data_IF_697380481959
#
_entry.id   IF_697380481959
#
_cell.length_a   1.000
_cell.length_b   1.000
_cell.length_c   1.000
_cell.angle_alpha   90.00
_cell.angle_beta   90.00
_cell.angle_gamma   90.00
#
_symmetry.space_group_name_H-M   'P 1'
#
loop_
_entity.id
_entity.type
_entity.pdbx_description
1 polymer ?
#
# COMPACT_ATOMS: atom_id res chain seq x y z
N UNK A 1 -2.08 26.30 -59.25
CA UNK A 1 -3.07 26.81 -58.76
C UNK A 1 -2.57 27.01 -57.11
N UNK A 2 -2.41 27.96 -56.57
CA UNK A 2 -1.90 28.13 -54.95
C UNK A 2 -3.11 28.00 -53.85
N UNK A 3 -3.06 27.14 -53.09
CA UNK A 3 -3.54 27.13 -51.74
C UNK A 3 -2.75 27.32 -50.81
N UNK A 4 -2.73 28.68 -49.99
CA UNK A 4 -1.91 29.02 -48.46
C UNK A 4 -2.78 28.47 -47.61
N UNK A 5 -2.34 27.84 -46.17
CA UNK A 5 -3.01 27.74 -45.16
C UNK A 5 -3.13 29.07 -44.41
N UNK A 6 -4.14 29.92 -44.30
CA UNK A 6 -4.36 30.96 -43.52
C UNK A 6 -3.91 30.16 -41.82
N UNK A 7 -2.94 30.90 -41.23
CA UNK A 7 -2.75 30.86 -39.96
C UNK A 7 -3.18 31.24 -39.29
N UNK A 8 -4.49 31.36 -38.04
CA UNK A 8 -5.04 32.14 -37.40
C UNK A 8 -3.98 32.96 -36.40
N UNK A 9 -4.28 34.24 -36.67
CA UNK A 9 -3.82 35.32 -36.42
C UNK A 9 -4.38 35.90 -34.70
N UNK A 10 -3.68 35.29 -33.81
CA UNK A 10 -4.24 35.09 -32.25
C UNK A 10 -3.89 36.64 -31.71
N UNK A 11 -5.28 37.41 -31.74
CA UNK A 11 -4.73 38.81 -31.18
C UNK A 11 -4.75 38.80 -29.66
N UNK A 12 -3.67 39.18 -29.39
CA UNK A 12 -3.49 39.41 -27.66
C UNK A 12 -3.73 40.88 -27.94
N UNK A 13 -5.11 40.78 -27.12
CA UNK A 13 -6.05 41.72 -26.55
C UNK A 13 -7.32 41.37 -25.34
N UNK A 14 -6.48 41.37 -24.01
CA UNK A 14 -7.39 41.95 -22.70
C UNK A 14 -6.78 42.15 -21.87
N UNK A 15 -6.54 43.65 -21.70
CA UNK A 15 -5.94 43.93 -20.88
C UNK A 15 -6.52 44.80 -19.76
N UNK A 16 -6.46 44.14 -18.34
CA UNK A 16 -7.12 44.79 -17.14
C UNK A 16 -8.20 43.61 -16.60
N UNK A 17 -8.70 43.69 -15.19
CA UNK A 17 -8.60 45.25 -14.54
C UNK A 17 -7.59 44.68 -13.09
N UNK A 18 -7.19 45.95 -12.45
CA UNK A 18 -6.90 46.01 -10.85
C UNK A 18 -7.07 45.55 -10.04
N UNK A 19 -6.89 44.15 -9.89
CA UNK A 19 -6.78 43.44 -7.89
C UNK A 19 -6.63 44.63 -6.96
N UNK A 20 -7.12 45.18 -6.20
CA UNK A 20 -6.72 46.08 -5.26
C UNK A 20 -5.81 45.31 -3.94
N UNK A 21 -4.78 45.71 -3.76
CA UNK A 21 -4.14 45.11 -2.31
C UNK A 21 -4.92 44.71 -1.36
N UNK A 22 -5.20 43.45 -0.70
CA UNK A 22 -5.66 43.39 0.51
C UNK A 22 -4.52 43.34 1.76
N UNK A 23 -5.05 44.50 2.56
CA UNK A 23 -4.30 44.84 3.76
C UNK A 23 -4.45 43.54 5.20
N UNK A 24 -3.00 43.19 5.39
CA UNK A 24 -3.40 43.04 6.74
C UNK A 24 -2.51 41.41 7.27
N UNK A 25 -1.61 41.10 7.14
CA UNK A 25 -0.91 40.03 7.42
C UNK A 25 -1.13 40.31 9.26
N UNK A 26 -0.98 39.43 10.07
CA UNK A 26 -0.25 39.42 11.34
C UNK A 26 0.74 38.22 11.25
N UNK A 27 1.31 37.38 12.16
CA UNK A 27 2.22 36.24 11.74
C UNK A 27 1.67 35.13 12.26
N UNK A 28 2.16 33.79 12.29
CA UNK A 28 2.07 32.92 13.57
C UNK A 28 2.75 32.96 14.21
N UNK A 29 2.24 32.80 15.55
CA UNK A 29 2.89 32.38 16.51
C UNK A 29 2.60 30.64 16.84
N UNK A 30 3.26 30.05 16.83
CA UNK A 30 3.24 28.79 17.07
C UNK A 30 3.56 28.21 18.61
N UNK A 31 2.41 27.45 18.72
CA UNK A 31 2.05 27.23 20.38
C UNK A 31 3.49 26.08 20.76
N UNK A 32 4.11 26.34 22.09
CA UNK A 32 4.79 25.27 22.42
C UNK A 32 4.21 24.12 22.71
N UNK A 33 4.75 22.90 21.99
CA UNK A 33 4.34 21.63 21.96
C UNK A 33 5.30 21.29 23.43
N UNK A 34 4.54 20.55 24.75
CA UNK A 34 4.86 19.87 25.89
C UNK A 34 6.05 19.20 25.29
N UNK A 35 7.58 19.04 25.22
CA UNK A 35 8.22 18.07 24.87
C UNK A 35 8.41 16.75 25.86
N UNK A 36 8.74 15.43 24.96
CA UNK A 36 9.34 14.15 25.85
C UNK A 36 9.60 13.88 27.38
N UNK A 37 8.91 13.54 27.74
CA UNK A 37 9.39 12.89 29.56
C UNK A 37 10.97 11.79 28.88
N UNK A 38 11.62 11.74 28.61
CA UNK A 38 12.47 10.52 29.24
C UNK A 38 13.14 10.39 30.82
N UNK A 39 12.85 9.33 31.01
CA UNK A 39 13.29 9.11 32.64
C UNK A 39 14.20 7.37 32.44
N UNK A 40 14.68 7.37 32.73
CA UNK A 40 16.18 6.29 32.58
C UNK A 40 15.67 5.07 33.76
N UNK A 41 16.11 4.40 33.67
CA UNK A 41 16.63 2.65 34.45
C UNK A 41 18.10 3.44 35.25
N UNK A 42 18.08 2.67 36.30
CA UNK A 42 17.46 1.27 36.88
C UNK A 42 18.14 0.75 38.20
N UNK A 43 17.14 0.10 39.29
CA UNK A 43 17.62 -0.44 40.33
C UNK A 43 17.93 -0.09 41.69
N UNK A 44 18.39 -0.29 43.05
CA UNK A 44 18.86 -1.44 43.42
C UNK A 44 17.64 -2.51 44.73
N UNK A 45 18.32 -3.64 44.29
CA UNK A 45 18.09 -4.25 46.11
C UNK A 45 19.01 -5.38 45.72
N UNK A 46 19.21 -5.47 47.43
CA UNK A 46 20.65 -6.52 47.04
C UNK A 46 21.06 -7.88 47.88
N UNK A 47 21.26 -8.79 48.88
CA UNK A 47 22.11 -10.06 48.74
C UNK A 47 21.23 -10.77 49.99
N UNK A 48 21.19 -11.65 50.40
CA UNK A 48 22.39 -12.69 50.72
C UNK A 48 22.62 -14.52 50.64
N UNK A 49 22.99 -15.00 51.24
CA UNK A 49 24.02 -16.68 50.66
C UNK A 49 23.62 -17.61 50.83
N UNK A 50 24.11 -18.91 49.96
CA UNK A 50 24.92 -20.00 50.23
C UNK A 50 24.01 -21.47 50.19
N UNK A 51 24.76 -22.18 50.95
CA UNK A 51 25.86 -23.04 49.62
C UNK A 51 25.98 -24.59 49.89
N UNK A 52 26.86 -24.89 48.93
CA UNK A 52 26.97 -26.29 48.53
C UNK A 52 26.21 -27.32 47.96
N UNK A 53 26.43 -28.18 47.22
CA UNK A 53 27.70 -28.99 46.51
C UNK A 53 27.80 -29.37 44.83
N UNK A 54 28.75 -29.78 44.21
CA UNK A 54 29.49 -30.32 43.31
C UNK A 54 30.53 -31.02 42.65
N UNK A 55 31.07 -32.40 43.01
CA UNK A 55 30.85 -33.37 41.87
C UNK A 55 30.10 -34.33 41.39
N UNK A 56 30.30 -35.86 40.95
CA UNK A 56 31.70 -36.22 40.02
C UNK A 56 30.82 -37.06 38.97
N UNK A 57 31.23 -37.45 37.70
CA UNK A 57 30.80 -38.18 37.02
C UNK A 57 31.19 -39.77 36.64
N UNK A 58 31.44 -40.32 35.47
CA UNK A 58 30.57 -40.45 35.01
C UNK A 58 30.55 -42.07 33.79
N UNK A 59 29.56 -42.99 33.15
CA UNK A 59 29.63 -44.17 32.77
C UNK A 59 28.79 -44.53 31.39
N UNK A 60 29.88 -44.52 30.42
CA UNK A 60 29.52 -45.03 28.75
C UNK A 60 28.82 -46.35 28.56
N UNK A 61 27.64 -46.51 27.47
CA UNK A 61 27.74 -47.33 27.16
C UNK A 61 26.87 -47.36 25.79
N UNK A 62 26.76 -48.11 24.80
CA UNK A 62 26.94 -47.27 22.76
C UNK A 62 26.03 -47.68 22.47
N UNK A 63 25.40 -46.54 20.80
CA UNK A 63 25.25 -47.69 19.61
C UNK A 63 24.11 -46.78 19.37
N UNK A 64 24.76 -46.25 18.08
CA UNK A 64 23.21 -46.73 16.95
C UNK A 64 21.32 -46.63 17.00
N UNK A 65 21.30 -45.66 16.46
CA UNK A 65 20.02 -44.62 15.88
C UNK A 65 20.43 -44.30 14.80
N UNK A 66 20.18 -44.53 13.30
CA UNK A 66 20.59 -43.64 12.25
C UNK A 66 19.68 -42.52 12.55
N UNK A 67 19.66 -41.37 12.65
CA UNK A 67 18.71 -40.51 12.49
C UNK A 67 18.62 -40.50 10.66
N UNK A 68 17.40 -40.51 10.10
CA UNK A 68 17.19 -40.33 8.56
C UNK A 68 17.33 -38.81 8.05
N UNK A 69 18.17 -38.17 7.34
CA UNK A 69 18.62 -37.20 6.85
C UNK A 69 17.71 -37.39 6.05
N UNK A 70 16.25 -36.75 5.63
CA UNK A 70 14.99 -36.77 4.79
C UNK A 70 13.98 -35.94 5.07
N UNK A 71 13.74 -34.99 4.34
CA UNK A 71 12.76 -34.43 3.94
C UNK A 71 13.52 -33.08 4.45
N UNK A 72 13.71 -31.95 3.40
CA UNK A 72 13.38 -30.62 3.14
C UNK A 72 11.85 -31.00 2.61
N UNK A 73 11.34 -30.99 4.07
CA UNK A 73 9.55 -30.71 4.00
C UNK A 73 9.52 -29.30 3.45
N UNK A 74 8.09 -29.71 2.11
CA UNK A 74 7.95 -28.55 1.20
C UNK A 74 7.13 -27.82 1.44
N UNK A 75 8.13 -26.42 1.95
CA UNK A 75 6.78 -25.65 2.99
C UNK A 75 6.20 -24.91 1.79
N UNK A 76 6.56 -24.70 0.89
CA UNK A 76 6.32 -24.53 -0.57
C UNK A 76 4.28 -24.82 -0.63
N UNK A 77 4.13 -25.67 -0.08
CA UNK A 77 2.61 -26.63 -0.03
C UNK A 77 1.75 -25.35 1.11
N UNK A 78 2.62 -25.32 1.64
CA UNK A 78 1.63 -24.31 2.91
C UNK A 78 1.39 -22.95 1.91
N UNK A 79 0.62 -22.99 1.48
CA UNK A 79 0.23 -22.12 0.19
C UNK A 79 -1.07 -21.42 1.64
N UNK A 80 -0.38 -20.39 2.65
CA UNK A 80 -1.18 -19.38 3.58
C UNK A 80 -2.59 -18.61 2.34
N UNK A 81 -3.34 -19.05 3.18
CA UNK A 81 -4.99 -18.43 3.04
C UNK A 81 -4.89 -17.19 2.95
N UNK A 82 -5.07 -16.13 1.94
CA UNK A 82 -4.90 -14.80 2.15
C UNK A 82 -5.72 -13.77 3.44
N UNK A 83 -5.21 -13.33 3.79
CA UNK A 83 -5.27 -12.59 5.02
C UNK A 83 -6.12 -11.49 4.53
N UNK A 84 -7.34 -11.54 5.00
CA UNK A 84 -8.78 -11.23 4.71
C UNK A 84 -9.04 -9.87 5.69
N UNK A 85 -8.85 -8.29 5.25
CA UNK A 85 -9.24 -7.37 6.08
C UNK A 85 -10.22 -6.50 5.07
N UNK A 86 -11.69 -6.41 6.29
CA UNK A 86 -13.26 -5.63 5.89
C UNK A 86 -12.84 -4.40 6.57
N UNK A 87 -13.22 -3.32 6.03
CA UNK A 87 -12.95 -1.76 6.34
C UNK A 87 -14.38 -1.14 5.93
N UNK A 88 -15.21 -0.72 6.39
CA UNK A 88 -16.75 -0.36 6.99
C UNK A 88 -16.73 0.23 6.07
N UNK A 89 -17.29 0.92 5.03
CA UNK A 89 -17.65 2.21 4.17
C UNK A 89 -19.04 2.50 3.69
N UNK A 90 -19.27 3.46 3.56
CA UNK A 90 -20.50 3.42 2.74
C UNK A 90 -20.04 3.98 0.99
N UNK A 91 -20.98 3.48 0.41
CA UNK A 91 -20.58 3.50 -1.34
C UNK A 91 -19.74 4.57 -1.91
N UNK A 92 -20.07 5.68 -1.80
CA UNK A 92 -19.51 7.22 -2.10
C UNK A 92 -18.12 7.20 -1.13
N UNK A 93 -18.49 6.51 -0.28
CA UNK A 93 -16.83 6.75 0.61
C UNK A 93 -16.05 5.62 0.31
N UNK A 94 -16.15 4.61 -0.36
CA UNK A 94 -15.18 2.98 -0.45
C UNK A 94 -14.17 3.81 -1.35
N UNK A 95 -13.92 4.29 -1.86
CA UNK A 95 -13.00 5.00 -2.57
C UNK A 95 -11.82 5.81 -1.98
N UNK A 96 -12.32 6.53 -1.10
CA UNK A 96 -11.53 7.38 0.44
C UNK A 96 -10.96 6.34 1.32
N UNK A 97 -11.59 4.84 1.76
CA UNK A 97 -11.34 4.46 2.48
C UNK A 97 -10.66 3.14 2.19
N UNK A 98 -9.88 2.80 0.65
CA UNK A 98 -9.05 2.35 -0.06
C UNK A 98 -7.81 3.15 -0.61
N UNK A 99 -8.20 4.64 -0.23
CA UNK A 99 -7.07 5.33 -0.61
C UNK A 99 -6.13 5.77 1.01
N UNK A 100 -6.64 5.70 1.98
CA UNK A 100 -6.59 5.49 3.37
C UNK A 100 -6.02 4.37 3.45
N UNK A 101 -6.36 3.22 2.71
CA UNK A 101 -5.58 1.98 3.43
C UNK A 101 -4.74 1.66 2.75
N UNK A 102 -4.22 2.24 1.39
CA UNK A 102 -3.40 2.20 0.37
C UNK A 102 -2.14 3.22 1.38
N UNK A 103 -2.73 4.11 1.74
CA UNK A 103 -1.51 5.01 2.32
C UNK A 103 -0.67 4.70 3.39
N UNK A 104 -1.72 4.02 4.50
CA UNK A 104 -1.57 3.27 5.77
C UNK A 104 -0.23 1.86 5.32
N UNK A 105 -0.53 1.51 4.41
CA UNK A 105 0.37 0.04 3.66
C UNK A 105 1.43 0.73 3.35
N UNK A 106 1.84 1.76 2.24
CA UNK A 106 2.53 2.90 2.02
C UNK A 106 3.85 3.44 3.48
N UNK A 107 2.73 4.05 3.93
CA UNK A 107 3.93 4.21 5.33
C UNK A 107 3.98 3.14 6.29
N UNK A 108 4.05 2.05 6.09
CA UNK A 108 4.46 0.72 6.77
C UNK A 108 5.50 0.50 5.78
N UNK A 109 5.87 0.75 4.98
CA UNK A 109 7.09 0.46 4.23
C UNK A 109 6.56 -0.58 2.82
N UNK A 110 5.48 -1.04 2.53
CA UNK A 110 5.03 -1.75 1.47
C UNK A 110 5.45 -1.35 0.30
N UNK A 111 6.15 -1.66 -0.64
CA UNK A 111 6.32 -1.35 -1.89
C UNK A 111 5.43 -0.64 -2.77
N UNK A 112 5.45 0.55 -3.39
CA UNK A 112 4.03 0.96 -4.31
C UNK A 112 3.56 -0.26 -5.26
N UNK A 113 5.14 -1.07 -6.08
CA UNK A 113 4.47 -1.90 -7.17
C UNK A 113 4.29 -3.40 -6.77
N UNK A 114 4.17 -3.54 -5.51
CA UNK A 114 3.20 -4.73 -4.44
C UNK A 114 1.80 -4.21 -4.51
N UNK A 115 1.41 -3.44 -4.75
CA UNK A 115 -0.21 -2.76 -4.81
C UNK A 115 -0.98 -2.97 -6.05
N UNK A 116 -1.78 -3.82 -5.66
CA UNK A 116 -3.57 -3.71 -6.53
C UNK A 116 -4.44 -2.79 -6.42
N UNK A 117 -5.09 -1.73 -6.86
CA UNK A 117 -6.03 -1.56 -6.54
C UNK A 117 -7.08 -1.73 -7.14
N UNK A 118 -8.45 -2.26 -6.84
CA UNK A 118 -9.75 -2.92 -8.16
C UNK A 118 -10.46 -1.68 -7.17
N UNK A 119 -11.65 -1.19 -8.42
CA UNK A 119 -12.60 -0.95 -8.02
C UNK A 119 -13.72 -1.49 -8.66
N UNK A 120 -14.94 -1.73 -7.71
CA UNK A 120 -16.26 -2.29 -8.74
C UNK A 120 -17.25 -1.40 -9.40
N UNK A 121 -17.19 -0.09 -8.93
CA UNK A 121 -18.22 0.50 -9.85
C UNK A 121 -17.71 1.79 -10.56
N UNK A 122 -16.96 2.80 -10.37
CA UNK A 122 -16.35 3.90 -11.05
C UNK A 122 -14.84 3.92 -11.07
N UNK A 123 -14.40 3.64 -11.82
CA UNK A 123 -12.71 3.68 -11.80
C UNK A 123 -12.11 5.14 -11.21
N UNK A 124 -11.32 4.62 -10.70
CA UNK A 124 -10.21 5.79 -9.83
C UNK A 124 -9.98 6.89 -10.67
N UNK A 125 -10.24 8.35 -9.92
CA UNK A 125 -10.10 8.85 -11.03
C UNK A 125 -8.48 9.45 -11.44
N UNK A 126 -7.47 8.75 -11.01
CA UNK A 126 -5.81 8.49 -11.60
C UNK A 126 -6.05 7.79 -12.98
N UNK A 127 -6.35 6.53 -12.40
CA UNK A 127 -6.57 5.69 -13.40
C UNK A 127 -7.46 6.29 -14.95
N UNK A 128 -8.29 6.69 -15.00
CA UNK A 128 -9.31 7.47 -15.59
C UNK A 128 -8.53 8.26 -16.30
N UNK A 129 -7.31 9.44 -15.63
CA UNK A 129 -7.20 10.17 -16.35
C UNK A 129 -5.77 9.36 -16.87
N UNK A 130 -4.98 8.51 -16.57
CA UNK A 130 -4.11 7.78 -17.67
C UNK A 130 -4.27 7.20 -18.74
N UNK A 131 -5.81 5.97 -18.76
CA UNK A 131 -5.95 5.76 -19.54
C UNK A 131 -6.99 6.26 -20.56
N UNK A 132 -7.06 7.80 -20.56
CA UNK A 132 -7.34 9.01 -21.59
C UNK A 132 -6.17 9.36 -22.60
N UNK A 133 -4.46 8.75 -21.99
CA UNK A 133 -3.66 9.18 -22.71
C UNK A 133 -2.93 7.74 -23.75
N UNK A 134 -3.80 6.59 -22.94
CA UNK A 134 -4.18 5.34 -24.31
C UNK A 134 -4.12 3.95 -23.11
N UNK A 135 -4.81 3.42 -23.47
CA UNK A 135 -4.74 2.23 -22.40
C UNK A 135 -3.70 1.44 -22.79
N UNK A 136 -2.88 1.03 -23.90
CA UNK A 136 -1.71 0.44 -24.36
C UNK A 136 -0.44 0.90 -23.66
N UNK A 137 -0.48 2.11 -22.95
CA UNK A 137 0.52 2.65 -22.34
C UNK A 137 0.62 2.29 -21.32
N UNK A 138 -0.84 3.07 -20.96
CA UNK A 138 -1.33 2.73 -19.05
C UNK A 138 -0.91 0.88 -18.77
N UNK A 139 -1.45 -0.16 -19.64
CA UNK A 139 -1.44 -1.61 -19.64
C UNK A 139 0.08 -1.92 -19.05
N UNK A 140 0.91 -1.13 -20.29
CA UNK A 140 2.77 -1.47 -19.87
C UNK A 140 3.01 -1.08 -18.28
N UNK A 141 2.53 0.14 -17.61
CA UNK A 141 3.07 0.47 -16.53
C UNK A 141 2.96 -0.15 -15.79
N UNK A 142 2.11 -1.46 -15.74
CA UNK A 142 1.59 -2.50 -15.12
C UNK A 142 3.43 -3.55 -14.86
N UNK A 143 3.37 -3.40 -16.28
CA UNK A 143 4.53 -4.54 -16.77
C UNK A 143 5.59 -4.51 -16.45
N UNK A 144 5.56 -2.86 -15.80
CA UNK A 144 7.19 -2.38 -15.15
C UNK A 144 7.24 -2.52 -13.80
N UNK A 145 6.07 -2.18 -12.87
CA UNK A 145 5.97 -2.72 -12.06
C UNK A 145 6.41 -1.64 -10.47
N UNK A 146 6.68 -0.25 -10.58
CA UNK A 146 7.12 0.17 -10.36
C UNK A 146 6.55 1.16 -9.06
N UNK A 147 5.33 1.68 -9.67
CA UNK A 147 3.96 2.12 -8.77
C UNK A 147 2.83 1.20 -8.84
N UNK A 148 1.90 1.86 -7.74
CA UNK A 148 0.81 1.39 -7.70
C UNK A 148 -0.08 0.98 -8.86
N UNK A 149 -0.15 -0.27 -9.17
CA UNK A 149 -1.50 -0.15 -10.13
C UNK A 149 -3.17 -0.19 -9.72
N UNK A 150 -3.60 0.52 -10.75
CA UNK A 150 -5.19 0.77 -10.18
C UNK A 150 -5.79 0.28 -11.42
N UNK A 151 -6.89 -0.64 -11.05
CA UNK A 151 -7.95 -1.54 -12.25
C UNK A 151 -9.54 -1.34 -11.89
N UNK A 152 -10.33 -1.54 -13.02
CA UNK A 152 -11.21 -1.86 -12.90
C UNK A 152 -11.77 -3.65 -12.32
N UNK A 153 -12.59 -3.83 -11.92
CA UNK A 153 -12.55 -5.43 -10.75
C UNK A 153 -12.94 -6.16 -12.22
N UNK A 154 -13.58 -5.72 -13.32
CA UNK A 154 -13.73 -6.57 -14.61
C UNK A 154 -12.64 -7.26 -15.25
N UNK A 155 -11.25 -6.34 -14.86
CA UNK A 155 -9.97 -6.70 -15.30
C UNK A 155 -9.25 -6.93 -14.73
N UNK A 156 -9.60 -8.28 -13.49
CA UNK A 156 -8.84 -8.79 -12.85
C UNK A 156 -7.94 -10.07 -13.52
N UNK A 157 -8.85 -10.33 -14.45
CA UNK A 157 -7.98 -12.08 -14.91
C UNK A 157 -6.68 -10.98 -16.18
N UNK A 158 -6.79 -10.24 -16.13
CA UNK A 158 -5.58 -9.12 -17.04
C UNK A 158 -4.84 -8.64 -15.98
N UNK A 159 -4.97 -8.34 -14.82
CA UNK A 159 -3.74 -7.56 -13.64
C UNK A 159 -2.83 -8.82 -12.96
N UNK A 160 -1.66 -7.79 -13.26
CA UNK A 160 -0.45 -8.72 -12.62
C UNK A 160 -1.02 -8.99 -11.28
N UNK A 161 -0.81 -10.61 -10.76
CA UNK A 161 -0.85 -10.89 -9.07
C UNK A 161 0.21 -9.87 -8.64
N UNK A 162 -0.40 -9.26 -7.69
CA UNK A 162 0.73 -8.54 -6.90
C UNK A 162 -0.12 -8.89 -5.19
N UNK A 163 1.32 -9.22 -4.08
CA UNK A 163 0.90 -9.63 -2.80
C UNK A 163 0.15 -8.96 -2.22
N UNK A 164 -0.36 -7.87 -2.30
CA UNK A 164 -1.68 -6.62 -1.41
C UNK A 164 -2.25 -6.15 -2.84
N UNK A 165 -3.77 -6.86 -2.64
CA UNK A 165 -4.77 -6.11 -3.23
C UNK A 165 -5.81 -5.54 -2.18
N UNK A 166 -6.22 -4.61 -2.82
CA UNK A 166 -7.50 -3.16 -1.91
C UNK A 166 -8.26 -3.64 -3.07
N UNK A 167 -9.46 -3.72 -2.42
CA UNK A 167 -11.03 -3.46 -3.26
C UNK A 167 -11.90 -2.97 -2.86
N UNK A 168 -11.83 -1.59 -3.89
CA UNK A 168 -12.87 -0.25 -3.49
C UNK A 168 -14.43 -1.05 -4.16
N UNK A 169 -15.23 -1.94 -3.09
CA UNK A 169 -16.61 -1.83 -3.28
C UNK A 169 -17.33 -0.44 -3.39
N UNK A 170 -16.85 0.24 -4.40
CA UNK A 170 -17.67 1.52 -5.10
C UNK A 170 -19.35 1.19 -5.48
N UNK A 171 -19.58 0.30 -5.37
CA UNK A 171 -21.00 0.12 -6.47
C UNK A 171 -20.83 -0.78 -7.53
N UNK A 172 -21.35 -0.27 -8.99
CA UNK A 172 -21.22 -1.50 -10.02
C UNK A 172 -21.94 -2.71 -9.70
N UNK A 173 -21.32 -4.07 -10.39
CA UNK A 173 -22.16 -5.03 -10.69
C UNK A 173 -21.70 -6.02 -9.55
N UNK A 174 -22.42 -6.53 -8.56
CA UNK A 174 -22.29 -7.89 -7.68
C UNK A 174 -22.09 -9.01 -7.89
N UNK A 175 -22.25 -9.29 -9.44
CA UNK A 175 -21.40 -10.92 -10.19
C UNK A 175 -20.03 -10.49 -10.75
N UNK A 176 -19.43 -9.32 -11.01
CA UNK A 176 -18.42 -8.61 -11.14
C UNK A 176 -17.75 -8.41 -9.94
N UNK A 177 -18.12 -8.18 -8.69
CA UNK A 177 -17.36 -8.20 -7.62
C UNK A 177 -17.55 -9.64 -6.87
N UNK A 178 -18.41 -10.48 -7.22
CA UNK A 178 -18.07 -12.05 -6.44
C UNK A 178 -17.21 -12.70 -7.23
N UNK A 179 -16.49 -12.54 -8.52
CA UNK A 179 -15.93 -12.85 -9.40
C UNK A 179 -14.53 -12.12 -8.85
N UNK A 180 -14.08 -11.09 -9.01
CA UNK A 180 -13.10 -10.44 -8.54
C UNK A 180 -12.37 -10.40 -7.27
N UNK A 181 -13.37 -10.56 -6.39
CA UNK A 181 -12.34 -11.40 -4.62
C UNK A 181 -11.77 -12.37 -4.93
N UNK A 182 -12.44 -13.86 -5.61
CA UNK A 182 -11.58 -14.66 -5.28
C UNK A 182 -10.63 -15.38 -6.43
N UNK A 183 -10.67 -13.72 -7.47
CA UNK A 183 -9.63 -13.63 -8.32
C UNK A 183 -8.25 -13.37 -8.29
N UNK A 184 -8.44 -12.09 -7.28
CA UNK A 184 -7.56 -11.10 -6.72
C UNK A 184 -6.21 -11.50 -5.90
#
# INVERSE_FOLDING_TARGET
MPLIPEEPQIHESAQGPRATAATGRPASTPRPVPGPRSAASPRPGRPVPGPAARPAPPKPRPAAGKSPAGGTENRSDQRSAPQLQLIPAPVDGALDAAEEALDLLLESGRAPGEVLLLTTGEQHPWAAHELSFGETAYWAQQDTGDDVFFADASAVDRAASRPVVIVAVNGGDDEVTARALPAA
#
